data_IF_736559289707
#
_entry.id   IF_736559289707
#
_cell.length_a   1.000
_cell.length_b   1.000
_cell.length_c   1.000
_cell.angle_alpha   90.00
_cell.angle_beta   90.00
_cell.angle_gamma   90.00
#
_symmetry.space_group_name_H-M   'P 1'
#
loop_
_entity.id
_entity.type
_entity.pdbx_description
1 polymer ?
#
# COMPACT_ATOMS: atom_id res chain seq x y z
N UNK A 1 10.54 -50.42 -12.19
CA UNK A 1 9.53 -49.48 -11.47
C UNK A 1 10.77 -47.82 -11.99
N UNK A 2 10.21 -47.25 -13.07
CA UNK A 2 10.60 -45.74 -13.51
C UNK A 2 10.13 -44.69 -12.60
N UNK A 3 10.46 -43.71 -12.61
CA UNK A 3 10.12 -42.30 -11.75
C UNK A 3 9.61 -41.86 -12.54
N UNK A 4 8.35 -41.19 -12.16
CA UNK A 4 7.27 -39.92 -12.62
C UNK A 4 8.04 -38.92 -12.86
N UNK A 5 8.42 -38.38 -13.90
CA UNK A 5 9.12 -36.86 -14.22
C UNK A 5 7.91 -35.85 -13.88
N UNK A 6 7.47 -35.00 -12.95
CA UNK A 6 6.79 -34.18 -12.96
C UNK A 6 6.73 -32.93 -14.26
N UNK A 7 5.78 -33.19 -14.97
CA UNK A 7 5.64 -32.12 -16.21
C UNK A 7 5.33 -30.52 -15.84
N UNK A 8 5.99 -29.76 -16.10
CA UNK A 8 5.50 -28.54 -15.68
C UNK A 8 4.40 -27.85 -16.64
N UNK A 9 3.53 -27.59 -15.70
CA UNK A 9 2.13 -26.84 -16.20
C UNK A 9 2.41 -25.80 -16.85
N UNK A 10 2.85 -25.68 -18.46
CA UNK A 10 2.89 -24.28 -19.40
C UNK A 10 1.84 -24.05 -19.98
N UNK A 11 0.59 -23.62 -18.79
CA UNK A 11 -0.48 -23.34 -19.36
C UNK A 11 -0.13 -21.20 -19.33
N UNK A 12 0.23 -21.94 -20.62
CA UNK A 12 0.78 -19.84 -21.31
C UNK A 12 -0.40 -19.50 -21.90
N UNK A 13 -0.81 -18.16 -21.11
CA UNK A 13 -1.63 -17.50 -21.54
C UNK A 13 -2.50 -17.23 -22.75
N UNK A 14 -3.18 -17.40 -23.57
CA UNK A 14 -3.63 -17.40 -25.24
C UNK A 14 -4.66 -16.51 -25.08
N UNK A 15 -4.90 -14.76 -24.02
CA UNK A 15 -6.09 -14.29 -24.43
C UNK A 15 -5.61 -12.85 -23.75
N UNK A 16 -4.41 -12.47 -23.93
CA UNK A 16 -3.85 -11.23 -23.08
C UNK A 16 -3.49 -10.27 -24.48
N UNK A 17 -3.33 -11.17 -26.05
CA UNK A 17 -2.91 -10.62 -27.08
C UNK A 17 -3.78 -9.77 -27.79
N UNK A 18 -3.73 -8.66 -27.59
CA UNK A 18 -4.56 -7.38 -28.07
C UNK A 18 -4.17 -5.97 -27.86
N UNK A 19 -4.82 -5.94 -26.21
CA UNK A 19 -4.89 -4.74 -25.69
C UNK A 19 -3.28 -4.10 -25.45
N UNK A 20 -3.26 -3.00 -26.41
CA UNK A 20 -2.57 -1.92 -25.77
C UNK A 20 -2.78 -1.41 -24.70
N UNK A 21 -1.49 -1.62 -23.36
CA UNK A 21 -1.46 -1.04 -21.97
C UNK A 21 -1.44 0.63 -21.30
N UNK A 22 -2.61 1.22 -21.84
CA UNK A 22 -2.42 2.71 -21.85
C UNK A 22 -3.05 2.85 -20.71
N UNK A 23 -3.02 3.28 -19.67
CA UNK A 23 -3.69 3.49 -18.29
C UNK A 23 -4.31 4.76 -18.26
N UNK A 24 -4.34 5.47 -19.85
CA UNK A 24 -4.90 6.66 -19.84
C UNK A 24 -6.37 6.21 -20.71
N UNK A 25 -6.53 5.38 -21.37
CA UNK A 25 -7.89 4.82 -21.54
C UNK A 25 -9.04 4.79 -20.88
N UNK A 26 -9.63 5.54 -20.48
CA UNK A 26 -10.63 4.99 -19.61
C UNK A 26 -11.32 3.39 -20.07
N UNK A 27 -11.59 2.57 -18.50
CA UNK A 27 -12.13 1.83 -18.91
C UNK A 27 -13.37 1.98 -20.01
N UNK A 28 -14.30 0.86 -20.30
CA UNK A 28 -15.09 0.81 -21.35
C UNK A 28 -16.73 0.91 -20.14
N UNK A 29 -17.51 1.69 -21.19
CA UNK A 29 -18.72 1.64 -19.97
C UNK A 29 -19.39 0.45 -19.51
N UNK A 30 -19.73 0.31 -18.22
CA UNK A 30 -20.80 -0.59 -17.65
C UNK A 30 -21.80 -0.28 -17.10
N UNK A 31 -22.65 -1.75 -18.01
CA UNK A 31 -23.86 -1.94 -17.46
C UNK A 31 -24.43 -1.69 -15.57
N UNK A 32 -25.83 -1.63 -15.24
CA UNK A 32 -25.69 -1.03 -14.10
C UNK A 32 -25.74 -2.70 -13.04
N UNK A 33 -25.11 -2.32 -12.27
CA UNK A 33 -25.18 -3.62 -11.15
C UNK A 33 -25.79 -3.60 -10.33
N UNK A 34 -26.26 -5.22 -9.82
CA UNK A 34 -26.79 -5.16 -8.63
C UNK A 34 -26.33 -5.21 -6.90
N UNK A 35 -27.36 -4.32 -6.46
CA UNK A 35 -26.51 -4.91 -5.36
C UNK A 35 -27.46 -5.10 -4.02
N UNK A 36 -26.42 -5.51 -2.99
CA UNK A 36 -26.94 -6.59 -1.80
C UNK A 36 -26.75 -5.35 -0.57
N UNK A 37 -27.75 -4.90 -0.11
CA UNK A 37 -27.50 -3.63 1.08
C UNK A 37 -27.85 -4.53 2.54
N UNK A 38 -27.09 -4.56 3.14
CA UNK A 38 -26.64 -4.73 4.58
C UNK A 38 -27.81 -3.96 5.21
N UNK A 39 -28.22 -4.47 6.25
CA UNK A 39 -28.60 -3.58 7.82
C UNK A 39 -27.93 -2.98 7.96
N UNK A 40 -28.31 -1.62 8.27
CA UNK A 40 -27.19 -0.75 8.84
C UNK A 40 -26.64 -1.10 10.27
N UNK A 41 -25.27 -0.88 10.39
CA UNK A 41 -24.62 -1.20 11.50
C UNK A 41 -23.60 -0.14 11.92
N UNK A 42 -23.46 0.19 12.91
CA UNK A 42 -22.57 1.61 13.86
C UNK A 42 -22.92 2.77 12.81
N UNK A 43 -24.36 2.91 12.54
CA UNK A 43 -24.52 4.36 11.54
C UNK A 43 -24.39 4.14 10.53
N UNK A 44 -24.14 3.25 9.47
CA UNK A 44 -23.93 3.27 8.53
C UNK A 44 -24.46 2.56 7.64
N UNK A 45 -25.04 2.63 6.50
CA UNK A 45 -25.13 1.63 5.27
C UNK A 45 -24.49 1.01 4.46
N UNK A 46 -24.11 -0.62 4.39
CA UNK A 46 -23.14 -1.48 3.66
C UNK A 46 -23.62 -2.10 2.50
N UNK A 47 -23.33 -1.28 1.03
CA UNK A 47 -24.09 -1.46 -0.50
C UNK A 47 -22.35 -2.81 -0.59
N UNK A 48 -22.94 -3.98 -0.98
CA UNK A 48 -22.05 -5.08 -1.60
C UNK A 48 -22.34 -5.42 -3.18
N UNK A 49 -21.49 -5.52 -4.17
CA UNK A 49 -21.80 -5.53 -4.75
C UNK A 49 -20.41 -6.37 -5.54
N UNK A 50 -20.39 -6.94 -6.72
CA UNK A 50 -19.10 -7.36 -7.63
C UNK A 50 -19.25 -6.93 -9.02
N UNK A 51 -18.10 -6.17 -9.62
CA UNK A 51 -18.03 -6.46 -11.36
C UNK A 51 -17.02 -6.81 -12.22
N UNK A 52 -17.06 -6.73 -13.26
CA UNK A 52 -15.89 -7.41 -14.19
C UNK A 52 -14.72 -6.28 -14.22
N UNK A 53 -13.91 -7.38 -14.31
CA UNK A 53 -12.51 -6.18 -14.22
C UNK A 53 -12.58 -5.63 -16.00
N UNK A 54 -12.14 -4.50 -16.28
CA UNK A 54 -12.13 -4.19 -17.48
C UNK A 54 -10.60 -4.87 -18.06
N UNK A 55 -10.09 -5.57 -17.47
CA UNK A 55 -8.67 -6.24 -17.78
C UNK A 55 -8.93 -7.86 -17.51
N UNK A 56 -8.89 -8.55 -18.57
CA UNK A 56 -9.03 -9.88 -18.21
C UNK A 56 -7.51 -10.36 -18.41
N UNK A 57 -6.95 -11.29 -16.98
CA UNK A 57 -6.21 -12.06 -16.87
C UNK A 57 -6.20 -13.25 -17.42
N UNK A 58 -7.69 -13.78 -18.06
CA UNK A 58 -7.81 -15.38 -17.58
C UNK A 58 -7.46 -15.90 -16.98
N UNK A 59 -7.91 -15.47 -15.33
CA UNK A 59 -8.33 -16.32 -13.84
C UNK A 59 -9.86 -15.47 -13.62
N UNK A 60 -10.29 -16.24 -13.87
CA UNK A 60 -11.66 -15.94 -13.66
C UNK A 60 -12.29 -15.20 -12.43
N UNK A 61 -11.89 -15.87 -10.91
CA UNK A 61 -12.11 -15.00 -9.86
C UNK A 61 -10.95 -13.63 -9.64
N UNK A 62 -9.82 -13.56 -10.37
CA UNK A 62 -9.28 -12.38 -10.82
C UNK A 62 -10.48 -11.29 -11.26
N UNK A 63 -10.64 -12.26 -12.46
CA UNK A 63 -11.15 -10.92 -13.37
C UNK A 63 -12.77 -10.62 -12.75
N UNK A 64 -13.04 -11.02 -11.72
CA UNK A 64 -14.18 -10.14 -10.99
C UNK A 64 -13.70 -9.51 -9.76
N UNK A 65 -14.44 -8.20 -9.66
CA UNK A 65 -13.82 -7.35 -8.58
C UNK A 65 -14.76 -7.15 -7.68
N UNK A 66 -14.68 -7.82 -6.13
CA UNK A 66 -15.43 -7.62 -4.89
C UNK A 66 -15.28 -6.34 -4.75
N UNK A 67 -16.82 -5.70 -4.17
CA UNK A 67 -17.28 -4.40 -4.39
C UNK A 67 -17.85 -4.02 -2.88
N UNK A 68 -17.71 -3.18 -1.96
CA UNK A 68 -18.44 -2.52 -0.85
C UNK A 68 -18.31 -1.11 -0.72
N UNK A 69 -19.62 -0.82 -0.65
CA UNK A 69 -19.59 0.98 -0.47
C UNK A 69 -20.42 1.12 0.56
N UNK A 70 -19.66 1.90 1.61
CA UNK A 70 -20.45 2.23 2.90
C UNK A 70 -21.03 4.05 2.77
N UNK A 71 -22.38 4.19 2.85
CA UNK A 71 -23.08 5.09 2.35
C UNK A 71 -23.32 5.56 4.01
N UNK A 72 -23.08 7.03 4.24
CA UNK A 72 -23.98 7.61 5.35
C UNK A 72 -25.32 7.49 5.48
N UNK A 73 -25.99 7.57 6.86
CA UNK A 73 -27.33 7.89 6.80
C UNK A 73 -28.00 9.19 6.73
N UNK A 74 -29.19 9.06 5.84
CA UNK A 74 -29.91 10.28 5.32
C UNK A 74 -29.91 10.57 3.83
N UNK A 75 -30.11 11.62 3.87
CA UNK A 75 -30.29 12.09 2.52
C UNK A 75 -29.28 12.64 1.77
N UNK A 76 -28.97 12.04 0.43
CA UNK A 76 -27.45 12.25 -0.27
C UNK A 76 -28.21 13.42 -1.31
N UNK A 77 -27.09 13.64 -2.46
CA UNK A 77 -25.81 12.71 -2.85
C UNK A 77 -24.51 12.97 -2.20
N UNK A 78 -23.77 12.56 -1.53
CA UNK A 78 -22.72 12.71 -0.61
C UNK A 78 -21.21 12.62 -1.65
N UNK A 79 -20.40 13.42 -1.04
CA UNK A 79 -18.82 12.98 -1.79
C UNK A 79 -17.89 11.95 -2.09
N UNK A 80 -17.55 11.16 -2.34
CA UNK A 80 -17.07 9.88 -2.44
C UNK A 80 -15.43 9.63 -2.18
N UNK A 81 -14.97 8.25 -2.24
CA UNK A 81 -13.49 8.54 -1.92
C UNK A 81 -13.67 6.82 -1.96
N UNK A 82 -12.77 6.62 -2.96
CA UNK A 82 -12.19 5.16 -2.78
C UNK A 82 -11.26 4.49 -1.98
N UNK A 83 -11.43 3.60 -1.62
CA UNK A 83 -10.12 2.69 -0.30
C UNK A 83 -9.73 1.70 -0.95
N UNK A 84 -8.16 1.43 -1.36
CA UNK A 84 -7.36 0.78 -2.20
C UNK A 84 -6.52 0.31 -0.84
N UNK A 85 -6.19 -1.25 -0.20
CA UNK A 85 -5.74 -2.27 0.85
C UNK A 85 -4.49 -2.46 -0.03
N UNK A 86 -3.32 -2.69 1.28
CA UNK A 86 -1.91 -3.23 0.67
C UNK A 86 -1.79 -4.53 0.46
N UNK A 87 -0.31 -4.89 0.34
CA UNK A 87 -0.14 -6.12 -0.19
C UNK A 87 0.22 -6.91 0.46
N UNK A 88 -0.86 -8.25 0.07
CA UNK A 88 -0.64 -9.51 1.00
C UNK A 88 -1.93 -9.43 2.10
N UNK A 89 -3.08 -8.43 2.11
CA UNK A 89 -3.88 -8.15 2.32
C UNK A 89 -5.01 -9.55 3.44
N UNK A 90 -4.90 -10.51 3.80
CA UNK A 90 -6.29 -11.38 4.46
C UNK A 90 -6.93 -10.81 5.01
N UNK A 91 -7.29 -10.12 5.15
CA UNK A 91 -8.71 -9.27 5.58
C UNK A 91 -8.76 -7.97 5.23
N UNK A 92 -10.12 -7.08 5.00
CA UNK A 92 -10.38 -5.40 5.01
C UNK A 92 -10.04 -4.46 6.31
N UNK A 93 -10.06 -5.11 7.81
CA UNK A 93 -10.29 -4.71 8.63
C UNK A 93 -10.19 -2.88 8.37
N UNK A 94 -9.08 -2.67 8.36
CA UNK A 94 -8.62 -1.18 8.19
C UNK A 94 -8.98 -0.23 7.08
N UNK A 95 -9.42 -1.07 6.06
CA UNK A 95 -9.95 -0.43 4.95
C UNK A 95 -11.66 -0.14 5.44
N UNK A 96 -12.21 -0.88 5.95
CA UNK A 96 -13.33 -1.07 6.32
C UNK A 96 -13.78 0.45 7.51
N UNK A 97 -12.66 0.36 8.36
CA UNK A 97 -12.57 0.86 9.74
C UNK A 97 -12.11 2.28 9.08
N UNK A 98 -11.88 3.05 7.93
CA UNK A 98 -11.53 4.11 7.58
C UNK A 98 -13.25 4.46 6.71
N UNK A 99 -13.31 3.61 5.75
CA UNK A 99 -14.81 3.90 5.07
C UNK A 99 -15.97 4.18 5.70
N UNK A 100 -16.09 3.25 7.36
CA UNK A 100 -17.05 3.55 8.28
C UNK A 100 -16.84 5.07 8.66
N UNK A 101 -15.59 5.43 8.76
CA UNK A 101 -15.18 6.41 9.51
C UNK A 101 -15.29 7.76 8.78
N UNK A 102 -15.43 7.45 7.06
CA UNK A 102 -15.46 8.11 6.61
C UNK A 102 -17.47 8.77 6.01
N UNK A 103 -17.69 7.37 6.28
CA UNK A 103 -19.38 7.54 6.01
C UNK A 103 -20.02 8.13 7.33
N UNK A 104 -19.45 8.28 8.31
CA UNK A 104 -20.28 8.82 9.69
C UNK A 104 -19.48 10.43 8.98
N UNK A 105 -19.08 11.00 8.61
CA UNK A 105 -18.31 11.86 8.28
C UNK A 105 -19.25 12.98 6.92
N UNK A 106 -19.94 12.00 6.63
CA UNK A 106 -21.00 12.60 5.03
C UNK A 106 -20.19 12.37 4.15
N UNK A 107 -19.47 11.37 4.12
CA UNK A 107 -18.92 10.83 2.68
C UNK A 107 -19.15 9.29 2.61
N UNK A 108 -19.61 8.97 1.08
CA UNK A 108 -19.88 7.91 0.70
C UNK A 108 -18.05 7.23 0.58
N UNK A 109 -18.17 5.97 0.75
CA UNK A 109 -16.79 5.35 0.67
C UNK A 109 -16.41 3.57 0.02
N UNK A 110 -15.79 3.80 -1.00
CA UNK A 110 -15.65 2.39 -1.24
C UNK A 110 -14.71 1.34 -1.07
N UNK A 111 -14.67 0.14 -0.89
CA UNK A 111 -13.60 -0.95 -0.47
C UNK A 111 -13.34 -1.68 -1.64
N UNK A 112 -12.35 -1.20 -2.37
CA UNK A 112 -12.02 -1.99 -3.48
C UNK A 112 -10.98 -3.25 -3.09
N UNK A 113 -10.94 -4.57 -3.72
CA UNK A 113 -9.92 -5.30 -3.90
C UNK A 113 -8.95 -5.80 -4.62
N UNK A 114 -7.77 -5.29 -5.00
CA UNK A 114 -6.78 -5.72 -5.22
C UNK A 114 -6.57 -6.93 -6.31
N UNK A 115 -6.30 -7.16 -7.40
CA UNK A 115 -5.53 -8.25 -8.20
C UNK A 115 -4.84 -9.07 -7.44
N UNK A 116 -5.30 -10.03 -7.36
CA UNK A 116 -4.58 -11.80 -7.03
C UNK A 116 -4.69 -11.52 -5.06
N UNK A 117 -5.81 -10.89 -4.52
CA UNK A 117 -5.87 -10.62 -3.48
C UNK A 117 -7.22 -11.21 -2.56
N UNK A 118 -7.34 -11.68 -1.31
CA UNK A 118 -8.50 -11.86 -0.99
C UNK A 118 -9.13 -12.90 -2.15
N UNK A 119 -10.61 -12.53 -2.46
CA UNK A 119 -11.73 -13.28 -3.09
C UNK A 119 -10.91 -13.14 -4.36
N UNK A 120 -10.29 -12.86 -4.78
CA UNK A 120 -9.25 -12.56 -5.99
C UNK A 120 -8.68 -13.46 -6.16
N UNK A 121 -8.03 -14.08 -5.34
CA UNK A 121 -6.62 -15.24 -5.21
C UNK A 121 -6.89 -16.26 -5.69
N UNK A 122 -6.12 -16.80 -6.87
CA UNK A 122 -6.33 -18.17 -7.25
C UNK A 122 -5.80 -19.35 -6.58
N UNK A 123 -6.90 -20.20 -6.93
CA UNK A 123 -6.74 -21.67 -5.86
C UNK A 123 -5.23 -21.92 -5.67
N UNK A 124 -5.28 -22.21 -4.51
CA UNK A 124 -3.29 -22.67 -4.33
C UNK A 124 -2.54 -21.45 -4.01
N UNK A 125 -2.83 -20.38 -4.45
CA UNK A 125 -1.77 -19.17 -4.38
C UNK A 125 -2.55 -18.56 -2.95
N UNK A 126 -1.45 -17.43 -2.14
CA UNK A 126 -1.88 -16.86 -0.89
C UNK A 126 -2.28 -15.31 -1.48
N UNK A 127 -3.06 -14.76 -0.50
CA UNK A 127 -3.74 -13.61 -0.71
C UNK A 127 -2.12 -12.64 -1.23
N UNK A 128 -2.16 -11.94 -2.24
CA UNK A 128 -0.98 -10.79 -3.11
C UNK A 128 -0.21 -11.42 -3.57
N UNK A 129 0.28 -13.25 -3.54
CA UNK A 129 1.74 -14.08 -4.10
C UNK A 129 1.45 -13.91 -5.74
N UNK A 130 0.67 -13.72 -6.78
CA UNK A 130 0.56 -13.68 -7.92
C UNK A 130 0.48 -11.61 -8.23
N UNK A 131 0.37 -11.10 -7.58
CA UNK A 131 0.35 -9.51 -7.80
C UNK A 131 1.84 -8.67 -8.19
N UNK A 132 2.97 -9.30 -7.72
CA UNK A 132 3.85 -9.09 -7.61
C UNK A 132 4.84 -10.13 -8.09
N UNK A 133 4.95 -10.30 -9.53
CA UNK A 133 5.74 -11.57 -9.78
C UNK A 133 7.20 -11.30 -10.42
N UNK A 134 8.39 -12.17 -10.56
CA UNK A 134 9.47 -11.68 -10.76
C UNK A 134 9.53 -11.39 -12.53
N UNK A 135 8.17 -11.18 -13.45
CA UNK A 135 8.66 -10.65 -14.39
C UNK A 135 7.91 -9.50 -14.93
N UNK A 136 8.49 -8.44 -15.53
CA UNK A 136 8.17 -6.92 -15.97
C UNK A 136 6.74 -7.18 -16.89
N UNK A 137 6.76 -8.21 -17.48
CA UNK A 137 4.89 -8.25 -18.62
C UNK A 137 3.65 -8.40 -17.43
N UNK A 138 3.99 -9.34 -16.34
CA UNK A 138 3.24 -9.77 -15.31
C UNK A 138 3.01 -8.39 -14.16
N UNK A 139 3.78 -7.86 -14.19
CA UNK A 139 3.98 -6.23 -13.79
C UNK A 139 3.47 -5.49 -14.02
N UNK A 140 3.50 -4.93 -15.22
CA UNK A 140 3.00 -4.26 -16.11
C UNK A 140 1.30 -4.62 -16.18
N UNK A 141 0.84 -5.74 -16.51
CA UNK A 141 -0.89 -6.40 -16.67
C UNK A 141 -1.06 -6.02 -15.16
N UNK A 142 -0.64 -6.39 -14.19
CA UNK A 142 -1.03 -6.42 -12.62
C UNK A 142 -1.34 -4.74 -12.49
N UNK A 143 -0.31 -4.18 -12.49
CA UNK A 143 -0.89 -2.18 -11.77
C UNK A 143 -1.52 -1.78 -13.02
N UNK A 144 -2.00 -2.24 -14.12
CA UNK A 144 -2.92 -2.02 -15.12
C UNK A 144 -4.06 -2.40 -14.89
N UNK A 145 -4.53 -3.48 -14.57
CA UNK A 145 -5.43 -4.02 -14.04
C UNK A 145 -5.69 -3.70 -12.73
N UNK A 146 -5.41 -3.25 -11.94
CA UNK A 146 -5.53 -2.73 -10.94
C UNK A 146 -5.88 -0.66 -10.45
N UNK A 147 -5.26 -0.41 -11.80
CA UNK A 147 -5.82 0.87 -12.40
C UNK A 147 -7.09 0.47 -12.52
N UNK A 148 -7.41 0.32 -13.56
CA UNK A 148 -8.75 -0.11 -14.45
C UNK A 148 -9.94 -0.55 -13.57
N UNK A 149 -9.28 -1.63 -12.77
CA UNK A 149 -10.30 -1.85 -11.49
C UNK A 149 -10.61 -0.59 -10.63
N UNK A 150 -9.78 0.01 -10.33
CA UNK A 150 -9.75 1.39 -9.47
C UNK A 150 -10.82 2.16 -10.01
N UNK A 151 -10.61 2.54 -11.81
CA UNK A 151 -11.70 3.78 -12.17
C UNK A 151 -12.81 3.01 -12.76
N UNK A 152 -13.02 1.96 -12.66
CA UNK A 152 -14.34 1.44 -12.88
C UNK A 152 -14.95 1.38 -11.51
N UNK A 153 -14.52 1.21 -10.82
CA UNK A 153 -14.96 1.70 -9.39
C UNK A 153 -15.58 2.28 -8.76
N UNK A 154 -14.81 3.48 -9.15
CA UNK A 154 -15.44 4.89 -9.36
C UNK A 154 -16.68 4.86 -9.99
N UNK A 155 -16.81 4.39 -11.77
CA UNK A 155 -17.75 4.36 -12.15
C UNK A 155 -18.90 3.89 -12.11
N UNK A 156 -19.01 2.75 -11.21
CA UNK A 156 -19.63 2.00 -10.34
C UNK A 156 -20.34 2.68 -9.28
N UNK A 157 -19.53 3.25 -8.51
CA UNK A 157 -20.39 4.25 -7.35
C UNK A 157 -21.05 5.24 -7.74
N UNK A 158 -20.71 5.82 -9.12
CA UNK A 158 -21.39 6.67 -9.43
C UNK A 158 -22.72 6.65 -10.36
N UNK A 159 -22.80 5.19 -10.15
CA UNK A 159 -24.37 4.93 -11.17
C UNK A 159 -25.49 5.26 -9.98
N UNK A 160 -24.97 5.14 -8.34
CA UNK A 160 -25.94 5.85 -7.39
C UNK A 160 -26.11 6.90 -6.94
N UNK A 161 -27.52 6.85 -6.75
CA UNK A 161 -28.06 8.45 -6.67
C UNK A 161 -27.60 8.73 -5.35
N UNK A 162 -27.05 7.96 -4.37
CA UNK A 162 -26.99 8.44 -3.07
C UNK A 162 -25.18 9.15 -3.35
N UNK A 163 -24.16 9.00 -4.63
CA UNK A 163 -23.21 9.34 -4.95
C UNK A 163 -23.38 10.74 -5.62
N UNK A 164 -22.35 11.58 -5.07
CA UNK A 164 -22.33 13.17 -5.83
C UNK A 164 -21.56 12.57 -6.87
N UNK A 165 -21.64 13.48 -8.23
CA UNK A 165 -21.03 13.82 -9.12
C UNK A 165 -19.90 14.51 -9.20
N UNK A 166 -18.49 13.79 -9.43
CA UNK A 166 -18.03 15.32 -9.72
C UNK A 166 -16.83 15.32 -8.46
N UNK A 167 -17.20 14.98 -7.06
CA UNK A 167 -16.27 14.82 -5.47
C UNK A 167 -15.92 13.88 -5.35
N UNK A 168 -14.85 13.40 -6.34
CA UNK A 168 -13.93 11.85 -6.26
C UNK A 168 -12.62 12.23 -5.59
N UNK A 169 -12.70 11.39 -4.15
CA UNK A 169 -11.47 10.92 -3.59
C UNK A 169 -10.91 9.88 -3.49
N UNK A 170 -9.81 9.45 -3.51
CA UNK A 170 -9.30 8.22 -3.76
C UNK A 170 -7.77 7.90 -2.29
N UNK A 171 -8.15 7.31 -1.73
CA UNK A 171 -7.38 6.78 -0.64
C UNK A 171 -6.33 4.94 -1.19
N UNK A 172 -4.89 5.29 -0.48
CA UNK A 172 -4.56 3.99 -0.90
C UNK A 172 -3.19 3.62 0.63
N UNK A 173 -3.13 2.48 0.70
CA UNK A 173 -2.42 2.29 1.56
C UNK A 173 -1.32 1.38 0.78
N UNK A 174 0.62 1.65 0.80
CA UNK A 174 1.44 0.60 0.74
C UNK A 174 1.29 0.45 -0.92
N UNK A 175 1.03 -0.76 -1.24
CA UNK A 175 1.01 -1.19 -2.68
C UNK A 175 -0.50 -0.77 -3.15
N UNK A 176 -1.75 -0.30 -2.55
CA UNK A 176 -2.97 0.72 -2.91
C UNK A 176 -2.60 1.86 -3.16
N UNK A 177 -1.38 2.47 -2.15
CA UNK A 177 -0.89 4.02 -2.35
C UNK A 177 -0.16 3.93 -3.82
N UNK A 178 0.37 3.16 -4.22
CA UNK A 178 0.90 3.12 -5.70
C UNK A 178 0.13 3.08 -6.74
N UNK A 179 -1.12 1.95 -6.58
CA UNK A 179 -1.89 1.87 -7.53
C UNK A 179 -2.95 3.05 -7.62
N UNK A 180 -3.05 3.85 -5.96
CA UNK A 180 -3.68 5.09 -6.24
C UNK A 180 -2.85 6.12 -7.47
N UNK A 181 -1.48 6.43 -6.81
CA UNK A 181 -0.64 7.27 -7.85
C UNK A 181 -1.02 6.82 -9.54
N UNK A 182 -1.15 6.34 -9.61
CA UNK A 182 -1.31 5.75 -11.03
C UNK A 182 -2.59 6.68 -11.59
N UNK A 183 -3.52 6.25 -10.70
CA UNK A 183 -4.92 6.37 -10.41
C UNK A 183 -5.22 8.03 -10.77
N UNK A 184 -4.26 8.33 -9.69
CA UNK A 184 -4.06 9.89 -9.59
C UNK A 184 -4.07 10.87 -10.76
N UNK A 185 -2.89 10.39 -10.96
CA UNK A 185 -2.30 10.86 -12.40
C UNK A 185 -2.68 11.20 -13.80
N UNK A 186 -3.77 9.77 -13.70
CA UNK A 186 -4.51 9.87 -15.02
C UNK A 186 -6.05 9.65 -14.95
N UNK A 187 -6.39 9.71 -14.04
CA UNK A 187 -8.19 10.36 -14.36
C UNK A 187 -8.06 11.51 -13.29
N UNK A 188 -8.51 12.14 -14.35
CA UNK A 188 -8.89 13.71 -13.72
C UNK A 188 -10.07 14.49 -12.89
N UNK A 189 -10.79 13.11 -12.49
CA UNK A 189 -12.77 12.70 -11.40
C UNK A 189 -11.62 13.03 -10.09
N UNK A 190 -10.53 12.68 -10.08
CA UNK A 190 -10.27 12.39 -8.64
C UNK A 190 -9.93 13.58 -8.50
N UNK A 191 -10.20 14.36 -7.52
CA UNK A 191 -9.83 15.99 -7.54
C UNK A 191 -9.35 15.87 -5.76
N UNK A 192 -9.37 14.50 -4.79
CA UNK A 192 -8.70 14.44 -3.22
C UNK A 192 -7.96 13.04 -3.63
N UNK A 193 -6.69 13.44 -3.00
CA UNK A 193 -5.79 12.04 -2.51
C UNK A 193 -5.35 12.37 -1.65
N UNK A 194 -4.99 11.12 -0.97
CA UNK A 194 -4.40 10.45 0.05
C UNK A 194 -3.56 9.12 0.01
N UNK A 195 -2.57 9.39 0.50
CA UNK A 195 -1.11 8.02 0.22
C UNK A 195 -0.55 7.85 1.86
N UNK A 196 -0.50 6.36 2.59
CA UNK A 196 -0.62 5.73 3.23
C UNK A 196 0.96 5.13 3.53
N UNK A 197 2.02 5.72 3.35
CA UNK A 197 3.27 4.16 3.45
C UNK A 197 3.41 4.20 1.58
N UNK A 198 3.25 4.84 1.16
CA UNK A 198 3.31 4.87 -0.70
C UNK A 198 4.63 5.37 -1.63
N UNK A 199 4.59 5.25 -2.61
CA UNK A 199 5.75 6.33 -3.52
C UNK A 199 5.49 5.78 -4.86
N UNK A 200 6.49 6.40 -5.51
CA UNK A 200 6.16 6.15 -7.03
C UNK A 200 7.84 6.16 -7.32
N UNK A 201 8.28 5.75 -8.96
CA UNK A 201 9.05 4.91 -9.27
C UNK A 201 9.48 3.29 -8.91
N UNK A 202 8.61 2.92 -9.58
CA UNK A 202 8.24 1.33 -9.64
C UNK A 202 9.43 -0.15 -9.61
N UNK A 203 10.22 0.68 -10.55
CA UNK A 203 11.45 -0.04 -10.61
C UNK A 203 11.97 0.40 -9.29
N UNK A 204 12.53 1.45 -9.10
CA UNK A 204 13.13 1.82 -7.42
C UNK A 204 13.04 1.07 -6.58
N UNK A 205 11.45 0.94 -6.05
CA UNK A 205 10.67 -0.01 -5.30
C UNK A 205 10.79 -1.70 -5.35
N UNK A 206 10.83 -1.99 -6.54
CA UNK A 206 11.24 -3.21 -6.51
C UNK A 206 12.30 -3.70 -6.52
N UNK A 207 13.65 -2.62 -6.86
CA UNK A 207 14.73 -2.72 -6.59
C UNK A 207 15.58 -3.07 -4.97
N UNK A 208 14.82 -2.07 -4.57
CA UNK A 208 15.13 -1.68 -3.18
C UNK A 208 14.43 -2.56 -1.76
N UNK A 209 13.01 -2.34 -2.38
CA UNK A 209 12.63 -3.09 -1.21
C UNK A 209 12.68 -4.31 -0.70
N UNK A 210 12.72 -4.49 1.15
CA UNK A 210 13.11 -5.49 1.51
C UNK A 210 12.21 -6.45 1.54
N UNK A 211 10.46 -6.44 1.19
CA UNK A 211 9.37 -6.97 1.05
C UNK A 211 9.37 -8.04 -0.28
N UNK A 212 10.27 -8.02 -1.29
CA UNK A 212 10.16 -8.67 -2.45
C UNK A 212 11.45 -8.90 -2.86
N UNK A 213 12.21 -9.34 -1.80
CA UNK A 213 14.25 -9.79 -2.28
C UNK A 213 13.80 -10.80 -2.72
N UNK A 214 13.10 -11.95 -3.13
CA UNK A 214 12.88 -13.16 -3.58
C UNK A 214 12.97 -13.10 -5.68
N UNK A 215 11.90 -11.95 -5.45
CA UNK A 215 11.93 -11.70 -6.96
C UNK A 215 12.43 -10.19 -7.54
N UNK A 216 13.19 -9.32 -6.65
CA UNK A 216 14.47 -9.13 -7.38
C UNK A 216 15.43 -10.15 -7.80
N UNK A 217 15.59 -10.96 -6.70
CA UNK A 217 16.91 -11.70 -6.84
C UNK A 217 16.35 -12.42 -8.48
N UNK A 218 15.58 -13.20 -8.63
CA UNK A 218 15.23 -13.90 -9.50
C UNK A 218 15.14 -12.91 -11.04
N UNK A 219 14.74 -11.69 -11.04
CA UNK A 219 14.64 -10.90 -12.31
C UNK A 219 16.27 -10.30 -12.37
N UNK A 220 17.39 -10.40 -11.48
CA UNK A 220 18.40 -10.04 -11.36
C UNK A 220 19.21 -11.77 -11.73
N UNK A 221 18.41 -12.88 -11.93
CA UNK A 221 19.20 -14.01 -12.54
C UNK A 221 19.35 -14.20 -13.85
N UNK A 222 17.85 -13.48 -14.22
CA UNK A 222 17.53 -13.24 -15.60
C UNK A 222 18.06 -11.71 -16.25
N UNK A 223 18.94 -11.36 -15.63
CA UNK A 223 19.67 -10.22 -16.45
C UNK A 223 19.23 -8.99 -16.64
N UNK A 224 17.90 -8.84 -15.82
CA UNK A 224 17.57 -7.44 -15.46
C UNK A 224 18.36 -6.72 -14.52
N UNK A 225 18.29 -5.22 -14.73
CA UNK A 225 18.81 -4.02 -14.32
C UNK A 225 18.41 -3.36 -13.75
N UNK A 226 18.34 -2.10 -12.48
CA UNK A 226 17.24 -1.58 -12.18
C UNK A 226 16.67 -0.71 -13.58
N UNK A 227 17.75 0.00 -14.44
CA UNK A 227 17.39 0.90 -15.37
C UNK A 227 16.40 0.05 -16.68
N UNK A 228 16.94 -0.55 -16.55
CA UNK A 228 15.84 -1.92 -17.75
C UNK A 228 14.78 -2.06 -17.25
N UNK A 229 14.14 -2.47 -15.99
CA UNK A 229 13.28 -2.67 -15.20
C UNK A 229 12.48 -1.49 -15.37
N UNK A 230 12.71 -0.18 -15.19
CA UNK A 230 12.39 1.28 -15.33
C UNK A 230 11.79 1.11 -16.76
N UNK A 231 12.95 1.07 -17.67
CA UNK A 231 12.30 1.00 -18.99
C UNK A 231 11.00 0.17 -19.40
N UNK A 232 10.81 -0.90 -18.98
CA UNK A 232 9.59 -2.03 -19.29
C UNK A 232 8.92 -1.38 -18.52
N UNK A 233 8.55 -0.58 -17.15
CA UNK A 233 7.46 -0.57 -16.39
C UNK A 233 7.33 0.89 -17.21
N UNK A 234 7.67 1.63 -17.75
CA UNK A 234 7.25 2.57 -18.50
C UNK A 234 6.14 3.02 -18.08
N UNK A 235 5.25 2.24 -18.86
CA UNK A 235 3.94 2.76 -19.07
C UNK A 235 2.77 2.19 -17.98
N UNK A 236 3.30 2.20 -16.93
CA UNK A 236 2.28 1.89 -16.06
C UNK A 236 3.11 2.34 -14.47
N UNK A 237 3.86 3.38 -14.49
CA UNK A 237 4.83 3.89 -13.80
C UNK A 237 4.13 5.36 -13.61
N UNK A 238 3.66 6.04 -12.14
CA UNK A 238 3.38 7.46 -12.31
C UNK A 238 3.66 8.34 -12.67
N UNK A 239 5.23 8.39 -12.55
CA UNK A 239 6.16 9.37 -12.63
C UNK A 239 5.74 9.70 -14.05
N UNK A 240 5.34 8.52 -14.94
CA UNK A 240 5.02 9.23 -16.60
C UNK A 240 4.50 9.70 -16.98
N UNK A 241 3.22 10.42 -15.86
CA UNK A 241 2.20 10.57 -16.29
C UNK A 241 1.62 11.63 -14.84
N UNK A 242 2.85 11.97 -14.11
CA UNK A 242 2.72 13.49 -12.94
C UNK A 242 4.20 14.33 -13.63
N UNK A 243 3.97 15.48 -12.91
CA UNK A 243 2.61 15.92 -12.14
C UNK A 243 1.88 16.08 -13.22
N UNK A 244 0.61 16.14 -12.54
CA UNK A 244 -0.29 16.90 -13.21
C UNK A 244 -0.67 18.35 -14.00
N UNK A 245 -1.04 18.84 -14.31
CA UNK A 245 -1.20 20.26 -14.75
C UNK A 245 -2.23 21.06 -13.96
N UNK A 246 -3.25 20.68 -13.58
CA UNK A 246 -4.49 20.84 -12.39
C UNK A 246 -4.06 19.84 -11.17
N UNK A 247 -3.23 20.09 -10.00
CA UNK A 247 -3.64 19.18 -9.08
C UNK A 247 -4.23 18.51 -8.24
N UNK A 248 -4.86 17.88 -7.74
CA UNK A 248 -5.76 17.96 -6.33
C UNK A 248 -5.13 17.95 -5.37
N UNK A 249 -6.07 18.47 -4.19
CA UNK A 249 -5.74 18.02 -2.71
C UNK A 249 -5.27 17.52 -2.76
N UNK A 250 -4.02 17.02 -1.94
CA UNK A 250 -3.18 15.28 -1.74
C UNK A 250 -2.56 15.82 -0.45
N UNK A 251 -3.04 14.47 0.40
CA UNK A 251 -2.23 14.31 1.70
C UNK A 251 -1.29 12.75 1.66
N UNK A 252 0.10 13.18 1.54
CA UNK A 252 1.04 12.04 1.52
C UNK A 252 1.30 12.13 3.39
N UNK A 253 1.42 10.64 3.76
CA UNK A 253 2.21 10.01 4.79
C UNK A 253 3.28 9.41 4.91
N UNK A 254 4.48 9.55 5.33
CA UNK A 254 5.77 9.01 4.55
C UNK A 254 5.70 8.37 5.93
N UNK A 255 6.91 7.40 5.51
CA UNK A 255 7.68 6.36 6.83
C UNK A 255 9.24 6.71 6.23
N UNK A 256 9.67 7.32 7.52
CA UNK A 256 11.08 7.95 7.16
C UNK A 256 12.51 6.76 7.02
N UNK A 257 11.77 5.44 7.78
CA UNK A 257 12.94 4.49 7.95
C UNK A 257 12.46 3.42 7.24
N UNK A 258 11.03 3.45 6.11
CA UNK A 258 10.61 2.77 5.46
C UNK A 258 11.56 2.03 4.55
N UNK A 259 12.12 0.72 4.57
CA UNK A 259 12.73 -0.32 3.72
C UNK A 259 12.06 -1.49 2.68
N UNK A 260 10.55 -0.86 2.87
CA UNK A 260 9.42 -1.27 2.11
C UNK A 260 9.43 -0.73 0.15
N UNK A 261 8.94 0.89 1.25
CA UNK A 261 8.51 1.67 -0.08
C UNK A 261 10.00 2.22 0.62
N UNK A 262 11.08 2.58 -0.18
CA UNK A 262 12.21 3.73 0.04
C UNK A 262 12.06 4.71 0.05
N UNK A 263 12.45 5.87 1.02
CA UNK A 263 12.08 6.89 1.45
C UNK A 263 12.26 8.16 0.11
N UNK A 264 13.42 7.42 -0.91
CA UNK A 264 13.37 8.44 -2.11
C UNK A 264 12.33 8.09 -3.09
N UNK A 265 11.64 7.20 -2.89
CA UNK A 265 10.17 7.10 -3.65
C UNK A 265 9.08 7.61 -3.27
N UNK A 266 9.28 7.77 -1.96
CA UNK A 266 8.00 8.66 -0.98
C UNK A 266 8.60 10.18 -1.27
N UNK A 267 9.81 10.63 -1.18
CA UNK A 267 10.20 11.99 -1.69
C UNK A 267 9.63 12.46 -3.21
N UNK A 268 9.92 11.11 -3.87
CA UNK A 268 9.47 11.76 -5.84
C UNK A 268 8.24 11.63 -5.60
N UNK A 269 7.27 11.25 -4.78
CA UNK A 269 6.04 11.36 -5.28
C UNK A 269 5.56 12.83 -4.41
N UNK A 270 6.16 13.14 -3.09
CA UNK A 270 5.79 14.27 -2.78
C UNK A 270 6.19 15.45 -3.78
N UNK A 271 7.47 15.78 -4.25
CA UNK A 271 8.19 16.59 -5.61
C UNK A 271 7.13 16.14 -6.96
N UNK A 272 6.54 14.88 -6.99
CA UNK A 272 5.70 15.14 -8.46
C UNK A 272 4.26 15.78 -7.69
N UNK A 273 4.19 16.39 -6.45
CA UNK A 273 2.77 16.89 -6.51
C UNK A 273 2.85 17.58 -5.34
N UNK A 274 3.42 18.89 -5.94
CA UNK A 274 3.99 20.26 -5.31
C UNK A 274 2.18 20.70 -4.47
N UNK A 275 2.61 21.15 -3.49
CA UNK A 275 1.37 21.75 -2.64
C UNK A 275 1.08 20.78 -1.67
N UNK A 276 0.94 19.41 -1.72
CA UNK A 276 0.69 18.00 -0.77
C UNK A 276 0.79 18.84 0.65
N UNK A 277 -0.13 18.12 0.96
CA UNK A 277 -0.06 17.98 2.55
C UNK A 277 1.02 16.78 3.16
N UNK A 278 1.93 16.83 4.32
CA UNK A 278 2.77 15.91 4.26
C UNK A 278 2.94 15.76 6.04
N UNK A 279 2.95 14.21 6.27
CA UNK A 279 3.02 14.40 7.48
C UNK A 279 4.40 12.78 7.22
N UNK A 280 5.35 13.25 7.81
CA UNK A 280 6.30 11.91 8.12
C UNK A 280 6.99 11.69 9.56
N UNK A 281 6.17 10.22 9.76
CA UNK A 281 6.59 9.66 10.50
C UNK A 281 7.70 8.79 10.78
N UNK A 282 8.33 9.24 12.18
CA UNK A 282 9.63 8.49 12.71
C UNK A 282 9.40 7.01 13.00
N UNK A 283 8.90 6.45 11.82
CA UNK A 283 9.14 4.62 11.57
C UNK A 283 9.52 4.17 10.39
N UNK A 284 9.73 3.20 10.04
CA UNK A 284 9.68 2.04 8.93
C UNK A 284 8.07 1.94 8.48
N UNK A 285 7.88 0.65 7.91
CA UNK A 285 6.78 0.48 7.14
C UNK A 285 5.63 0.09 7.79
N UNK A 286 6.18 -1.27 9.17
CA UNK A 286 5.18 -1.77 9.82
C UNK A 286 4.51 -0.82 11.15
N UNK A 287 5.46 0.17 11.17
CA UNK A 287 5.26 0.63 12.61
C UNK A 287 3.83 1.96 12.49
N UNK A 288 3.60 1.87 10.83
CA UNK A 288 2.10 2.52 11.42
C UNK A 288 1.25 1.88 11.87
N UNK A 289 0.93 0.50 11.91
CA UNK A 289 -0.11 -0.63 12.68
C UNK A 289 -0.28 0.04 13.99
N UNK A 290 0.53 0.67 14.90
CA UNK A 290 0.57 1.05 16.69
C UNK A 290 0.13 2.23 16.64
N UNK A 291 -0.37 2.92 15.12
CA UNK A 291 -0.80 4.57 15.17
C UNK A 291 -2.03 4.53 14.34
N UNK A 292 -1.87 3.15 13.78
CA UNK A 292 -3.44 3.12 12.76
C UNK A 292 -4.59 3.79 12.51
N UNK A 293 -5.17 3.81 14.09
CA UNK A 293 -6.43 4.83 14.61
C UNK A 293 -5.82 6.45 14.30
N UNK A 294 -5.26 6.77 14.72
CA UNK A 294 -4.48 7.78 14.53
C UNK A 294 -4.05 8.46 13.35
N UNK A 295 -3.81 7.44 12.10
CA UNK A 295 -3.89 7.97 11.00
C UNK A 295 -5.05 8.01 9.94
N UNK A 296 -5.95 7.19 10.46
CA UNK A 296 -6.99 7.03 9.44
C UNK A 296 -7.91 7.81 10.01
N UNK A 297 -7.81 8.17 11.61
CA UNK A 297 -8.55 9.67 11.39
C UNK A 297 -7.94 10.85 10.83
N UNK A 298 -6.61 10.94 10.79
CA UNK A 298 -5.80 12.55 10.16
C UNK A 298 -6.41 11.82 8.64
N UNK A 299 -6.68 10.75 7.95
CA UNK A 299 -7.11 11.17 6.71
C UNK A 299 -8.23 11.08 6.42
N UNK A 300 -9.49 10.56 7.56
CA UNK A 300 -10.49 10.93 7.47
C UNK A 300 -11.26 12.23 7.59
N UNK A 301 -9.98 13.35 8.53
CA UNK A 301 -10.23 14.36 9.14
C UNK A 301 -9.61 15.60 7.61
N UNK A 302 -8.62 14.85 7.10
CA UNK A 302 -8.48 15.26 5.76
C UNK A 302 -9.42 15.44 4.61
N UNK A 303 -10.31 13.92 3.99
CA UNK A 303 -11.28 14.16 3.03
C UNK A 303 -12.47 15.46 3.68
N UNK A 304 -12.75 15.13 4.95
CA UNK A 304 -13.97 15.93 5.33
C UNK A 304 -13.84 17.37 5.00
N UNK A 305 -12.62 17.81 5.81
CA UNK A 305 -11.85 19.09 5.44
C UNK A 305 -12.25 19.50 3.85
N UNK A 306 -11.51 18.86 3.49
CA UNK A 306 -11.32 19.25 1.86
C UNK A 306 -12.93 19.09 1.23
N UNK A 307 -12.96 18.67 1.35
CA UNK A 307 -15.09 18.64 0.39
C UNK A 307 -15.78 19.22 0.87
N UNK A 308 -15.26 19.93 2.34
CA UNK A 308 -15.99 21.28 2.80
C UNK A 308 -15.52 22.44 2.33
N UNK A 309 -14.26 22.54 1.91
CA UNK A 309 -13.25 23.94 1.43
C UNK A 309 -12.74 24.40 2.62
N UNK A 310 -12.54 23.59 3.75
CA UNK A 310 -12.03 24.14 4.77
C UNK A 310 -10.54 23.63 4.39
N UNK A 311 -9.97 24.85 5.54
CA UNK A 311 -8.39 24.42 5.50
C UNK A 311 -7.93 23.17 6.18
N UNK A 312 -7.24 22.54 5.52
CA UNK A 312 -6.55 20.99 6.23
C UNK A 312 -5.37 21.79 6.69
N UNK A 313 -5.12 21.19 8.11
CA UNK A 313 -3.81 21.47 8.59
C UNK A 313 -3.17 20.08 9.01
N UNK A 314 -2.32 19.44 8.62
CA UNK A 314 -1.62 17.79 8.62
C UNK A 314 -1.01 17.78 10.13
N UNK A 315 -1.38 16.82 10.96
CA UNK A 315 -0.37 16.63 12.13
C UNK A 315 0.73 17.15 12.12
N UNK A 316 1.77 18.30 13.15
CA UNK A 316 2.93 17.90 12.96
C UNK A 316 3.82 16.71 13.06
N UNK A 317 3.33 15.94 13.88
CA UNK A 317 4.32 14.59 14.45
C UNK A 317 3.31 13.28 14.92
N UNK A 318 3.38 12.32 14.65
CA UNK A 318 2.68 11.35 15.10
C UNK A 318 3.83 10.42 15.78
N UNK A 319 4.04 10.04 17.37
CA UNK A 319 4.82 9.02 17.27
C UNK A 319 4.05 7.72 17.13
N UNK A 320 4.96 6.75 16.33
CA UNK A 320 5.05 5.47 15.97
C UNK A 320 6.03 4.75 16.21
N UNK A 321 6.39 3.90 17.04
CA UNK A 321 7.59 3.01 17.34
C UNK A 321 7.77 2.14 15.94
N UNK A 322 9.31 2.17 15.74
CA UNK A 322 9.83 1.16 14.57
C UNK A 322 9.60 -0.30 15.46
N UNK A 323 8.97 -1.43 14.41
CA UNK A 323 9.40 -2.86 14.51
C UNK A 323 10.86 -3.09 13.65
N UNK A 324 11.83 -3.84 14.58
CA UNK A 324 12.92 -4.36 13.29
C UNK A 324 12.46 -6.27 14.08
N UNK A 325 13.10 -6.54 12.94
CA UNK A 325 13.11 -7.92 12.71
C UNK A 325 15.39 -7.77 12.93
N UNK A 326 15.86 -8.81 14.02
CA UNK A 326 17.49 -8.47 14.11
C UNK A 326 18.17 -9.54 14.70
N UNK A 327 19.43 -9.64 14.69
CA UNK A 327 20.14 -10.41 15.05
C UNK A 327 20.98 -9.46 16.08
N UNK A 328 21.48 -9.96 17.56
CA UNK A 328 21.74 -9.59 18.71
C UNK A 328 22.68 -10.39 19.05
N UNK A 329 24.01 -10.14 19.13
CA UNK A 329 25.42 -10.45 20.04
C UNK A 329 25.91 -9.85 20.75
N UNK A 330 26.37 -10.40 21.83
CA UNK A 330 27.10 -9.84 22.98
C UNK A 330 27.78 -11.27 24.03
N UNK A 331 28.49 -11.04 24.44
CA UNK A 331 29.18 -12.00 25.81
C UNK A 331 28.44 -12.70 26.69
N UNK A 332 27.21 -12.29 27.09
CA UNK A 332 26.01 -12.61 27.92
C UNK A 332 25.53 -13.73 27.45
N UNK A 333 24.85 -13.59 25.87
CA UNK A 333 23.65 -14.02 25.87
C UNK A 333 24.12 -14.99 24.30
N UNK A 334 25.37 -14.45 23.39
CA UNK A 334 25.83 -15.30 22.57
C UNK A 334 25.26 -14.48 21.28
N UNK A 335 24.60 -15.12 20.22
CA UNK A 335 24.35 -14.98 18.97
C UNK A 335 22.66 -15.05 18.56
N UNK A 336 21.64 -14.04 19.30
CA UNK A 336 19.92 -14.23 19.65
C UNK A 336 19.19 -13.40 18.60
N UNK A 337 18.18 -14.24 18.09
CA UNK A 337 17.32 -13.89 16.80
C UNK A 337 16.05 -13.59 17.58
N UNK A 338 15.80 -12.41 17.18
CA UNK A 338 14.21 -11.96 17.79
C UNK A 338 13.82 -10.82 17.14
N UNK A 339 12.87 -10.10 17.79
CA UNK A 339 12.01 -9.25 17.16
C UNK A 339 12.43 -7.31 17.84
N UNK A 340 13.00 -6.00 17.55
CA UNK A 340 13.05 -5.24 17.74
C UNK A 340 11.82 -4.19 18.04
N UNK A 341 11.56 -3.42 19.00
CA UNK A 341 10.05 -2.43 18.94
C UNK A 341 11.40 -1.01 19.66
N UNK A 342 11.97 -0.05 18.45
CA UNK A 342 12.59 1.21 19.07
C UNK A 342 11.66 2.06 19.90
N UNK A 343 12.36 1.87 20.60
CA UNK A 343 11.76 2.79 22.21
C UNK A 343 11.91 4.62 22.07
N UNK A 344 13.23 4.77 21.56
CA UNK A 344 13.73 6.23 21.25
C UNK A 344 14.86 6.22 20.18
N UNK A 345 15.03 7.70 19.53
CA UNK A 345 16.10 8.02 18.77
C UNK A 345 16.57 8.86 19.30
N UNK A 346 18.25 8.99 19.16
CA UNK A 346 18.89 10.17 19.74
C UNK A 346 19.44 11.00 18.79
N UNK A 347 19.42 10.99 17.46
CA UNK A 347 19.94 11.55 15.85
C UNK A 347 18.90 11.35 15.47
N UNK A 348 18.56 12.90 14.15
CA UNK A 348 18.07 13.21 13.35
C UNK A 348 18.14 12.11 12.16
N UNK A 349 18.84 11.40 12.20
CA UNK A 349 19.22 10.57 11.14
C UNK A 349 18.71 9.01 11.58
N UNK A 350 17.86 8.77 12.41
CA UNK A 350 18.19 7.49 13.14
C UNK A 350 19.16 6.41 13.44
N UNK A 351 20.40 7.27 13.47
CA UNK A 351 21.29 6.42 13.89
C UNK A 351 21.76 5.76 15.08
N UNK A 352 21.34 6.80 15.93
CA UNK A 352 21.82 6.27 17.28
C UNK A 352 20.09 5.95 17.72
N UNK A 353 19.91 5.19 18.58
CA UNK A 353 18.71 4.04 19.38
C UNK A 353 18.67 3.87 19.93
N UNK A 354 17.35 3.36 20.68
CA UNK A 354 17.09 2.46 21.89
C UNK A 354 16.20 1.48 20.97
N UNK A 355 16.10 -0.05 21.09
CA UNK A 355 15.37 -0.72 21.04
C UNK A 355 15.07 -1.70 22.19
N UNK A 356 13.76 -1.80 22.59
CA UNK A 356 13.52 -3.18 23.24
C UNK A 356 13.56 -4.66 22.50
N UNK A 357 14.31 -5.42 22.36
CA UNK A 357 14.58 -6.58 22.16
C UNK A 357 14.26 -7.52 22.31
N UNK A 358 13.15 -8.34 21.90
CA UNK A 358 12.52 -9.72 22.37
C UNK A 358 13.15 -11.06 21.45
N UNK A 359 13.64 -12.04 22.67
CA UNK A 359 13.73 -13.15 21.72
C UNK A 359 13.71 -14.47 22.40
N UNK A 360 13.80 -15.76 21.95
CA UNK A 360 13.58 -16.97 22.81
C UNK A 360 14.56 -16.91 23.96
N UNK A 361 15.17 -16.13 24.00
CA UNK A 361 16.45 -15.78 25.33
C UNK A 361 15.79 -15.03 26.40
N UNK A 362 14.52 -14.71 25.88
CA UNK A 362 14.14 -13.53 26.95
C UNK A 362 14.35 -11.97 26.25
N UNK A 363 14.20 -10.95 27.25
CA UNK A 363 13.81 -9.19 26.53
C UNK A 363 15.25 -9.16 27.09
N UNK A 364 15.76 -8.02 26.35
CA UNK A 364 16.89 -6.89 26.84
C UNK A 364 17.00 -5.68 25.74
N UNK A 365 17.53 -4.69 25.96
CA UNK A 365 17.82 -3.38 25.63
C UNK A 365 19.08 -3.20 25.35
N UNK A 366 18.73 -2.88 23.58
CA UNK A 366 20.12 -2.47 22.85
C UNK A 366 20.05 -0.65 22.98
N UNK A 367 20.92 -0.68 23.04
CA UNK A 367 21.08 1.17 22.94
C UNK A 367 22.55 1.16 22.33
N UNK A 368 22.73 2.20 21.02
CA UNK A 368 23.84 1.80 20.42
C UNK A 368 23.20 2.50 19.08
N UNK A 369 24.42 2.53 18.12
CA UNK A 369 24.31 3.32 16.89
C UNK A 369 25.03 2.95 15.57
N UNK A 370 24.35 2.92 14.53
CA UNK A 370 24.30 2.22 13.13
C UNK A 370 25.25 2.84 12.61
N UNK A 371 26.43 1.49 12.12
CA UNK A 371 28.10 1.59 11.84
C UNK A 371 27.31 1.45 9.39
N UNK A 372 26.53 0.83 9.30
CA UNK A 372 26.16 1.10 7.66
C UNK A 372 25.68 -0.66 7.63
N UNK A 373 24.81 -1.08 6.69
CA UNK A 373 24.33 -2.40 6.55
C UNK A 373 23.33 -2.99 7.25
N UNK A 374 22.57 -2.10 8.15
CA UNK A 374 21.75 -2.79 9.37
C UNK A 374 22.51 -3.33 10.21
N UNK A 375 23.87 -2.96 10.30
CA UNK A 375 24.91 -3.32 11.34
C UNK A 375 24.83 -1.97 12.26
N UNK A 376 24.59 -2.43 13.58
CA UNK A 376 25.31 -1.26 14.81
C UNK A 376 25.83 -1.84 16.44
N UNK A 377 26.26 -0.96 16.86
CA UNK A 377 27.18 -1.13 18.03
C UNK A 377 26.75 -0.80 19.25
N UNK A 378 26.80 -0.97 20.35
CA UNK A 378 26.26 -0.46 21.73
C UNK A 378 26.32 -1.61 22.91
N UNK A 379 25.40 -1.08 23.84
CA UNK A 379 25.13 -1.68 25.56
C UNK A 379 24.09 -2.41 25.17
N UNK A 380 23.89 -3.39 25.49
CA UNK A 380 23.19 -4.44 25.52
C UNK A 380 22.83 -4.92 27.08
N UNK A 381 21.34 -4.44 27.36
CA UNK A 381 21.49 -4.91 28.55
C UNK A 381 19.96 -5.96 28.97
N UNK A 382 20.75 -6.28 29.73
CA UNK A 382 19.22 -8.01 30.09
C UNK A 382 20.10 -8.48 31.63
N UNK A 383 18.43 -9.46 31.69
CA UNK A 383 18.55 -9.68 33.28
C UNK A 383 20.11 -10.16 33.62
N UNK A 384 21.05 -10.71 32.41
CA UNK A 384 22.35 -11.31 32.87
C UNK A 384 22.85 -10.24 33.23
N UNK A 385 22.53 -8.96 32.88
CA UNK A 385 23.79 -8.02 32.83
C UNK A 385 23.38 -6.88 31.60
N UNK A 386 24.69 -5.80 31.79
CA UNK A 386 25.10 -5.16 30.54
C UNK A 386 26.92 -5.53 29.82
N UNK A 387 26.09 -5.70 28.35
CA UNK A 387 27.48 -5.96 28.03
C UNK A 387 27.43 -5.12 26.58
N UNK A 388 28.59 -5.09 26.40
CA UNK A 388 28.92 -4.16 24.73
C UNK A 388 28.66 -5.21 23.85
N UNK A 389 27.77 -4.79 22.59
CA UNK A 389 27.49 -6.13 21.97
C UNK A 389 27.09 -5.21 20.35
N UNK A 390 26.84 -6.61 19.11
CA UNK A 390 26.63 -6.08 18.00
C UNK A 390 25.01 -5.99 17.80
N UNK A 391 24.33 -5.80 17.11
CA UNK A 391 22.90 -5.84 16.42
C UNK A 391 22.78 -5.26 14.98
N UNK A 392 22.77 -6.34 14.42
CA UNK A 392 22.31 -6.39 12.42
C UNK A 392 20.62 -6.07 12.77
N UNK A 393 20.04 -5.22 11.72
CA UNK A 393 18.41 -4.86 12.04
C UNK A 393 18.19 -4.41 10.58
N UNK A 394 16.43 -4.97 9.92
CA UNK A 394 16.52 -4.20 9.32
C UNK A 394 15.13 -3.97 8.82
#
# INVERSE_FOLDING_TARGET
MRPLWLAPLLLLATFARGQALDPRVAPPAIAPVEWKTSEPADGVIVLETSFPSPFTSGIENNDTVPYRVFLPEGQGPFPFVLVIHYFGATDLRAEVSLATELAKRGMAAGVLTLPYHLGRTPPRARSGELAIRPDPAALRTTMFQASQDARRAIDVAMQRPEVRQGEVGIFGTSLGAIVTALVYAVDTRVTKVAFLLGGVDLAKIIWSSSRVVPQRDALRRRGFTEPKLRQELTVVEPLTYLPRTEPASAFIIQGRFDTVVPEASSDALIRAIPGAHVLKLETGHYGGIFVQRRLLRAVSDFFDKEFKGEPYVAPKRIYAPTLRLGISADPLRGLDVGIGLDLFRLDKRGDAFGTAFLSPRGPSLFIGQRLGGGFSVGVVGSAKGASVGAFWST
#
